data_IF_899689985566
#
_entry.id   IF_899689985566
#
_cell.length_a   1.000
_cell.length_b   1.000
_cell.length_c   1.000
_cell.angle_alpha   90.00
_cell.angle_beta   90.00
_cell.angle_gamma   90.00
#
_symmetry.space_group_name_H-M   'P 1'
#
loop_
_entity.id
_entity.type
_entity.pdbx_description
1 polymer ?
#
# COMPACT_ATOMS: atom_id res chain seq x y z
N UNK A 1 34.94 20.35 25.09
CA UNK A 1 34.07 19.40 23.80
C UNK A 1 33.25 19.82 22.55
N UNK A 2 33.65 19.32 21.76
CA UNK A 2 33.54 19.76 20.19
C UNK A 2 32.00 20.45 20.28
N UNK A 3 30.93 19.34 20.93
CA UNK A 3 29.51 19.95 20.86
C UNK A 3 29.37 21.28 21.69
N UNK A 4 29.53 21.45 22.45
CA UNK A 4 29.36 23.01 23.61
C UNK A 4 30.26 23.71 22.76
N UNK A 5 31.63 23.95 21.86
CA UNK A 5 31.76 24.91 21.03
C UNK A 5 30.93 25.23 19.99
N UNK A 6 30.10 24.27 19.35
CA UNK A 6 28.95 24.61 18.44
C UNK A 6 27.67 24.52 19.07
N UNK A 7 27.73 24.69 19.93
CA UNK A 7 26.49 25.59 20.94
C UNK A 7 25.19 24.35 21.05
N UNK A 8 25.75 22.98 20.98
CA UNK A 8 24.59 21.84 20.96
C UNK A 8 24.05 21.88 22.23
N UNK A 9 24.96 21.78 23.08
CA UNK A 9 24.76 21.19 24.79
C UNK A 9 24.45 22.83 25.39
N UNK A 10 23.15 23.38 25.64
CA UNK A 10 22.71 24.24 26.33
C UNK A 10 22.19 23.88 27.68
N UNK A 11 21.65 22.54 28.02
CA UNK A 11 21.05 21.74 28.99
C UNK A 11 21.70 21.26 29.82
N UNK A 12 23.06 20.52 29.19
CA UNK A 12 23.84 19.82 30.11
C UNK A 12 24.17 20.62 31.25
N UNK A 13 24.07 20.70 32.34
CA UNK A 13 24.44 20.74 33.67
C UNK A 13 24.60 19.57 34.71
N UNK A 14 25.48 20.03 35.35
CA UNK A 14 26.13 18.48 36.37
C UNK A 14 25.28 18.31 37.22
N UNK A 15 24.01 18.76 37.29
CA UNK A 15 22.26 18.61 38.00
C UNK A 15 21.61 17.55 37.22
N UNK A 16 21.77 17.53 35.98
CA UNK A 16 21.09 17.12 35.15
C UNK A 16 21.76 15.85 33.57
N UNK A 17 23.25 15.70 34.14
CA UNK A 17 23.70 15.28 33.35
C UNK A 17 24.83 14.35 34.19
N UNK A 18 25.57 13.07 33.34
CA UNK A 18 26.58 12.37 34.13
C UNK A 18 27.77 12.74 33.26
N UNK A 19 28.53 13.13 33.56
CA UNK A 19 29.67 13.90 33.01
C UNK A 19 30.98 12.68 32.80
N UNK A 20 31.25 11.81 32.36
CA UNK A 20 32.54 11.46 32.50
C UNK A 20 34.23 11.88 32.03
N UNK A 21 35.18 11.90 32.64
CA UNK A 21 36.08 12.36 32.05
C UNK A 21 37.38 11.59 32.78
N UNK A 22 37.54 11.14 31.70
CA UNK A 22 38.64 9.54 31.74
C UNK A 22 38.30 8.30 32.54
N UNK A 23 38.51 7.98 33.31
CA UNK A 23 37.84 7.33 34.63
C UNK A 23 36.94 7.87 35.73
N UNK A 24 36.56 9.15 35.87
CA UNK A 24 36.12 9.73 37.01
C UNK A 24 34.94 10.28 36.34
N UNK A 25 33.88 9.97 37.38
CA UNK A 25 32.17 10.21 37.05
C UNK A 25 32.47 11.56 37.70
N UNK A 26 32.00 12.67 36.96
CA UNK A 26 31.68 14.20 37.70
C UNK A 26 30.10 13.87 37.17
N UNK A 27 29.44 13.65 38.66
CA UNK A 27 27.66 13.39 39.13
C UNK A 27 27.41 14.25 40.09
N UNK A 28 26.77 15.30 40.28
CA UNK A 28 26.44 15.78 42.01
C UNK A 28 25.82 14.58 42.45
N UNK A 29 24.97 13.38 42.04
CA UNK A 29 23.99 12.64 42.64
C UNK A 29 24.50 11.25 41.84
N UNK A 30 24.72 10.10 42.62
CA UNK A 30 25.07 8.49 42.39
C UNK A 30 24.25 8.16 41.40
N UNK A 31 25.01 7.47 40.68
CA UNK A 31 23.94 6.65 39.45
C UNK A 31 22.88 5.75 40.07
N UNK A 32 21.96 6.13 39.96
CA UNK A 32 20.40 4.94 39.89
C UNK A 32 20.59 3.60 39.74
N UNK A 33 21.66 3.37 38.89
CA UNK A 33 21.57 1.89 38.03
C UNK A 33 23.16 1.60 38.21
N UNK A 34 23.65 0.72 38.40
CA UNK A 34 25.41 -0.06 38.16
C UNK A 34 25.68 0.58 37.28
N UNK A 35 24.45 -0.22 35.96
CA UNK A 35 24.55 0.14 34.41
C UNK A 35 23.46 1.08 33.67
N UNK A 36 23.78 2.19 34.25
CA UNK A 36 23.10 3.60 34.08
C UNK A 36 23.39 3.94 32.25
N UNK A 37 24.50 3.82 32.52
CA UNK A 37 24.92 4.09 31.28
C UNK A 37 24.48 3.28 29.89
N UNK A 38 24.03 1.82 30.07
CA UNK A 38 23.81 1.00 29.10
C UNK A 38 21.74 1.30 29.04
N UNK A 39 21.36 1.55 29.97
CA UNK A 39 19.82 1.60 30.20
C UNK A 39 19.61 3.09 29.21
N UNK A 40 20.76 4.52 29.49
CA UNK A 40 20.28 5.19 29.05
C UNK A 40 20.51 4.89 27.46
N UNK A 41 21.87 4.24 26.88
CA UNK A 41 21.52 3.80 25.35
C UNK A 41 20.73 3.17 25.11
N UNK A 42 19.77 2.26 25.48
CA UNK A 42 18.39 1.45 25.20
C UNK A 42 17.73 2.61 25.29
N UNK A 43 17.27 3.39 25.90
CA UNK A 43 16.30 4.66 25.76
C UNK A 43 16.55 5.17 24.73
N UNK A 44 17.80 5.90 24.54
CA UNK A 44 18.21 6.25 23.07
C UNK A 44 17.63 5.44 22.22
N UNK A 45 17.92 4.39 21.75
CA UNK A 45 17.63 3.66 20.90
C UNK A 45 15.91 3.71 21.01
N UNK A 46 15.66 3.04 21.99
CA UNK A 46 13.81 3.22 21.81
C UNK A 46 13.35 4.44 21.48
N UNK A 47 13.47 5.76 21.66
CA UNK A 47 13.73 6.66 21.27
C UNK A 47 13.70 6.84 19.64
N UNK A 48 15.28 6.71 19.25
CA UNK A 48 15.14 6.67 17.39
C UNK A 48 14.93 6.44 17.32
N UNK A 49 14.40 5.11 17.55
CA UNK A 49 13.66 3.94 16.28
C UNK A 49 11.81 4.32 15.81
N UNK A 50 11.37 5.11 17.30
CA UNK A 50 10.09 5.73 17.30
C UNK A 50 10.12 6.48 16.13
N UNK A 51 10.88 6.97 15.62
CA UNK A 51 11.03 8.19 14.73
C UNK A 51 10.33 7.36 13.24
N UNK A 52 10.82 6.33 13.30
CA UNK A 52 9.95 5.76 11.87
C UNK A 52 8.84 5.84 11.77
N UNK A 53 7.85 6.39 13.00
CA UNK A 53 6.55 6.56 13.40
C UNK A 53 5.61 4.80 12.91
N UNK A 54 6.44 3.89 13.08
CA UNK A 54 5.62 2.44 12.68
C UNK A 54 6.06 1.83 14.43
N UNK A 55 5.12 0.83 14.28
CA UNK A 55 5.62 -0.36 15.53
C UNK A 55 6.17 -1.44 15.07
N UNK A 56 7.16 -1.43 15.77
CA UNK A 56 8.71 -2.63 15.61
C UNK A 56 8.11 -3.68 16.21
N UNK A 57 7.64 -4.99 16.06
CA UNK A 57 7.97 -6.08 16.60
C UNK A 57 9.26 -6.69 16.09
N UNK A 58 10.11 -6.99 16.96
CA UNK A 58 10.99 -7.47 17.33
C UNK A 58 12.15 -7.20 18.20
N UNK A 59 13.52 -8.26 17.88
CA UNK A 59 14.43 -8.49 18.59
C UNK A 59 15.71 -7.30 18.13
N UNK A 60 15.94 -6.50 18.87
CA UNK A 60 17.08 -5.33 18.32
C UNK A 60 18.44 -5.48 19.36
N UNK A 61 19.51 -6.01 18.38
CA UNK A 61 21.05 -6.49 19.04
C UNK A 61 21.67 -5.07 18.09
N UNK A 62 22.01 -4.44 19.79
CA UNK A 62 22.52 -3.38 19.31
C UNK A 62 24.07 -2.86 19.20
N UNK A 63 25.19 -2.89 18.68
CA UNK A 63 26.88 -2.72 19.23
C UNK A 63 27.38 -1.33 18.75
N UNK A 64 27.64 -0.30 19.72
CA UNK A 64 28.17 0.71 20.06
C UNK A 64 26.95 1.53 19.12
N UNK A 65 25.76 1.66 19.71
CA UNK A 65 25.10 2.32 19.59
C UNK A 65 25.30 4.37 19.78
N UNK A 66 24.43 5.07 19.06
CA UNK A 66 24.06 6.41 18.89
C UNK A 66 23.95 6.84 18.12
N UNK A 67 23.03 7.97 18.28
CA UNK A 67 21.83 8.54 17.38
C UNK A 67 21.83 8.53 16.16
N UNK A 68 23.21 8.57 15.62
CA UNK A 68 23.34 8.79 13.97
C UNK A 68 23.20 7.19 13.47
N UNK A 69 23.82 6.17 14.08
CA UNK A 69 23.18 4.71 13.18
C UNK A 69 21.70 4.47 14.02
N UNK A 70 20.88 4.52 15.03
CA UNK A 70 20.18 4.57 15.05
C UNK A 70 18.93 5.36 14.36
N UNK A 71 19.16 6.49 13.70
CA UNK A 71 18.26 7.30 13.32
C UNK A 71 18.39 6.80 11.65
N UNK A 72 19.52 6.15 11.39
CA UNK A 72 19.98 5.69 10.46
C UNK A 72 19.03 4.32 10.05
N UNK A 73 18.73 3.90 11.03
CA UNK A 73 18.27 2.28 11.27
C UNK A 73 16.21 2.61 10.60
N UNK A 74 16.28 3.60 11.71
CA UNK A 74 14.92 4.34 11.60
C UNK A 74 14.81 4.46 10.26
N UNK A 75 15.66 5.80 9.46
CA UNK A 75 15.03 5.73 7.90
C UNK A 75 14.89 4.62 6.94
N UNK A 76 15.96 3.13 7.47
CA UNK A 76 15.81 2.03 6.80
C UNK A 76 14.68 1.10 7.00
N UNK A 77 14.19 1.21 8.00
CA UNK A 77 12.92 0.37 8.34
C UNK A 77 11.31 1.35 7.39
N UNK A 78 11.54 2.99 7.45
CA UNK A 78 10.56 3.51 6.85
C UNK A 78 11.13 3.42 5.63
N UNK A 79 12.31 3.19 4.72
CA UNK A 79 12.45 2.62 3.49
C UNK A 79 11.93 1.04 3.32
N UNK A 80 12.50 0.15 4.03
CA UNK A 80 11.94 -0.94 3.54
C UNK A 80 10.29 -1.29 3.80
N UNK A 81 9.55 -0.63 5.08
CA UNK A 81 8.39 -0.60 5.27
C UNK A 81 7.10 0.22 3.58
N UNK A 82 8.01 1.25 3.10
CA UNK A 82 7.59 1.88 2.06
C UNK A 82 7.64 1.04 0.71
N UNK A 83 8.88 0.09 0.33
CA UNK A 83 9.09 -0.84 -0.33
C UNK A 83 8.36 -1.76 -0.21
N UNK A 84 7.94 -2.41 0.73
CA UNK A 84 6.42 -3.49 1.07
C UNK A 84 5.71 -3.13 0.94
N UNK A 85 5.31 -1.83 0.95
CA UNK A 85 3.79 -1.39 0.91
C UNK A 85 3.71 -0.57 -0.68
N UNK A 86 4.94 -0.37 -1.39
CA UNK A 86 5.17 -0.38 -3.20
C UNK A 86 5.22 -2.02 -3.26
N UNK A 87 5.46 -3.40 -2.85
CA UNK A 87 5.61 -4.63 -3.20
C UNK A 87 3.75 -4.52 -3.26
N UNK A 88 3.21 -4.92 -3.82
CA UNK A 88 1.86 -5.79 -3.84
C UNK A 88 2.14 -7.39 -3.67
N UNK A 89 1.34 -6.99 -2.08
CA UNK A 89 1.77 -8.37 -1.41
C UNK A 89 1.70 -9.58 -2.41
N UNK A 90 2.82 -10.38 -2.41
CA UNK A 90 2.97 -11.59 -3.30
C UNK A 90 1.70 -11.85 -3.61
N UNK A 91 0.95 -11.95 -5.07
CA UNK A 91 -0.21 -12.37 -5.44
C UNK A 91 -0.40 -14.04 -4.44
N UNK A 92 -1.43 -13.61 -3.33
CA UNK A 92 -1.68 -15.07 -2.84
C UNK A 92 -1.91 -15.31 -3.99
N UNK A 93 -0.52 -17.01 -4.46
CA UNK A 93 -0.95 -17.75 -5.66
C UNK A 93 -2.41 -18.40 -4.70
N UNK A 94 -3.51 -18.01 -5.02
CA UNK A 94 -4.37 -18.79 -4.96
C UNK A 94 -4.49 -20.06 -6.17
N UNK A 95 -3.92 -20.98 -6.11
CA UNK A 95 -4.11 -22.16 -7.36
C UNK A 95 -5.42 -22.90 -6.95
N UNK A 96 -6.28 -21.81 -8.05
CA UNK A 96 -7.60 -22.42 -8.18
C UNK A 96 -8.65 -21.89 -6.97
N UNK A 97 -7.78 -20.92 -6.65
CA UNK A 97 -8.98 -20.33 -4.95
C UNK A 97 -10.72 -20.23 -5.65
N UNK A 98 -11.54 -20.97 -4.63
CA UNK A 98 -12.84 -20.89 -5.20
C UNK A 98 -12.69 -19.21 -5.34
N UNK A 99 -13.62 -19.09 -6.43
CA UNK A 99 -14.27 -17.76 -6.49
C UNK A 99 -15.16 -17.49 -5.53
N UNK A 100 -14.73 -16.33 -5.17
CA UNK A 100 -15.83 -15.54 -4.09
C UNK A 100 -17.21 -15.34 -4.74
N UNK A 101 -16.74 -14.67 -6.36
CA UNK A 101 -18.12 -14.30 -6.78
C UNK A 101 -17.74 -15.13 -8.20
N UNK A 102 -18.59 -15.68 -9.10
CA UNK A 102 -18.20 -16.15 -10.37
C UNK A 102 -18.61 -15.37 -11.13
N UNK A 103 -18.49 -15.75 -12.54
CA UNK A 103 -18.75 -14.98 -13.87
C UNK A 103 -20.21 -14.19 -13.55
N UNK A 104 -21.01 -15.81 -13.56
CA UNK A 104 -22.48 -15.23 -13.39
C UNK A 104 -22.82 -13.87 -12.55
N UNK A 105 -22.15 -14.50 -10.97
CA UNK A 105 -22.81 -13.12 -9.66
C UNK A 105 -22.30 -12.07 -9.94
N UNK A 106 -21.03 -12.06 -11.02
CA UNK A 106 -20.67 -10.76 -11.39
C UNK A 106 -21.13 -10.17 -12.05
N UNK A 107 -21.70 -10.44 -13.27
CA UNK A 107 -22.65 -10.28 -14.22
C UNK A 107 -24.21 -9.63 -13.34
N UNK A 108 -24.80 -10.13 -12.24
CA UNK A 108 -26.14 -10.03 -11.49
C UNK A 108 -25.39 -8.45 -11.25
N UNK A 109 -24.44 -8.28 -10.01
CA UNK A 109 -24.27 -7.14 -10.24
C UNK A 109 -23.84 -5.87 -11.16
N UNK A 110 -23.07 -6.44 -12.28
CA UNK A 110 -23.09 -5.48 -13.17
C UNK A 110 -23.45 -5.51 -13.99
N UNK A 111 -23.76 -4.10 -14.81
CA UNK A 111 -24.67 -4.20 -15.62
C UNK A 111 -24.01 -4.59 -17.46
N UNK A 112 -22.86 -4.74 -16.89
CA UNK A 112 -21.52 -4.82 -18.54
C UNK A 112 -21.69 -6.35 -19.20
N UNK A 113 -21.35 -6.53 -20.19
CA UNK A 113 -21.96 -7.54 -21.46
C UNK A 113 -20.81 -7.70 -22.54
N UNK A 114 -20.24 -8.92 -23.04
CA UNK A 114 -19.86 -9.23 -24.21
C UNK A 114 -19.67 -7.86 -24.51
N UNK A 115 -19.10 -6.90 -25.30
CA UNK A 115 -17.70 -7.64 -25.10
C UNK A 115 -17.32 -6.49 -24.34
N UNK A 116 -17.41 -5.98 -23.64
CA UNK A 116 -17.54 -5.11 -22.47
C UNK A 116 -17.20 -5.49 -20.90
N UNK A 117 -17.54 -6.34 -20.83
CA UNK A 117 -17.27 -7.11 -19.56
C UNK A 117 -15.67 -7.45 -19.36
N UNK A 118 -15.27 -6.60 -18.14
CA UNK A 118 -13.72 -6.94 -18.03
C UNK A 118 -13.11 -7.57 -17.00
N UNK A 119 -14.16 -7.93 -16.31
CA UNK A 119 -14.08 -8.51 -14.66
C UNK A 119 -14.34 -10.64 -15.06
N UNK A 120 -13.58 -11.49 -14.86
CA UNK A 120 -13.82 -13.24 -15.11
C UNK A 120 -14.45 -13.22 -13.59
N UNK A 121 -13.74 -13.11 -12.17
CA UNK A 121 -14.29 -13.59 -11.42
C UNK A 121 -13.75 -12.77 -10.12
N UNK A 122 -14.77 -12.69 -9.18
CA UNK A 122 -13.93 -11.97 -7.90
C UNK A 122 -12.80 -12.89 -6.61
N UNK A 123 -11.56 -12.97 -6.49
CA UNK A 123 -11.44 -14.02 -6.07
C UNK A 123 -11.16 -13.48 -3.87
N UNK A 124 -11.66 -11.98 -4.13
CA UNK A 124 -11.90 -12.08 -2.12
C UNK A 124 -12.11 -10.46 -2.24
N UNK A 125 -12.63 -10.29 -1.01
CA UNK A 125 -12.57 -8.92 -0.46
C UNK A 125 -12.08 -8.98 0.89
N UNK A 126 -11.88 -7.62 1.24
CA UNK A 126 -11.01 -7.31 2.66
C UNK A 126 -11.88 -6.40 3.12
N UNK A 127 -12.59 -6.62 4.14
CA UNK A 127 -13.94 -5.44 4.58
C UNK A 127 -14.79 -5.45 3.99
N UNK A 128 -15.16 -4.24 4.09
CA UNK A 128 -16.58 -3.43 2.99
C UNK A 128 -16.02 -3.00 2.24
N UNK A 129 -14.60 -2.61 1.51
CA UNK A 129 -14.41 -1.36 0.97
C UNK A 129 -13.11 -1.43 0.12
N UNK A 130 -12.39 -3.13 0.18
CA UNK A 130 -12.00 -3.85 -0.57
C UNK A 130 -12.51 -4.93 -1.65
N UNK A 131 -11.87 -4.75 -2.68
CA UNK A 131 -12.19 -6.09 -3.58
C UNK A 131 -10.91 -6.08 -4.62
N UNK A 132 -10.62 -7.59 -4.81
CA UNK A 132 -9.93 -8.21 -5.57
C UNK A 132 -10.55 -9.08 -6.73
N UNK A 133 -10.37 -8.31 -8.10
CA UNK A 133 -10.87 -9.60 -9.10
C UNK A 133 -9.53 -9.61 -10.12
N UNK A 134 -10.11 -10.28 -10.89
CA UNK A 134 -9.60 -11.49 -12.24
C UNK A 134 -9.76 -11.17 -13.63
N UNK A 135 -9.10 -10.72 -14.46
CA UNK A 135 -9.07 -10.86 -16.06
C UNK A 135 -8.24 -11.50 -16.63
N UNK A 136 -8.44 -12.87 -17.03
CA UNK A 136 -7.62 -13.57 -17.81
C UNK A 136 -7.79 -12.56 -19.35
N UNK A 137 -6.39 -12.39 -19.57
CA UNK A 137 -6.42 -11.35 -20.92
C UNK A 137 -6.33 -12.51 -21.65
N UNK A 138 -7.20 -13.16 -22.61
CA UNK A 138 -6.96 -13.97 -23.91
C UNK A 138 -6.75 -13.44 -25.24
N UNK A 139 -5.63 -13.39 -26.20
CA UNK A 139 -5.70 -13.41 -27.35
C UNK A 139 -6.77 -13.47 -28.04
N UNK A 140 -7.83 -13.91 -27.76
CA UNK A 140 -9.63 -13.91 -28.27
C UNK A 140 -9.79 -12.65 -27.88
N UNK A 141 -9.50 -11.52 -27.55
CA UNK A 141 -10.37 -10.30 -26.96
C UNK A 141 -10.38 -9.61 -28.16
N UNK A 142 -11.59 -8.54 -28.24
CA UNK A 142 -11.47 -8.26 -29.41
C UNK A 142 -10.63 -6.70 -30.10
N UNK A 143 -10.39 -6.57 -28.57
CA UNK A 143 -9.32 -4.87 -28.88
C UNK A 143 -7.62 -5.72 -29.39
N UNK A 144 -7.45 -7.08 -29.48
CA UNK A 144 -6.22 -7.33 -29.79
C UNK A 144 -6.37 -6.81 -31.08
N UNK A 145 -7.20 -7.26 -32.06
CA UNK A 145 -7.54 -7.26 -33.22
C UNK A 145 -6.69 -6.18 -34.39
N UNK A 146 -6.95 -4.59 -32.91
CA UNK A 146 -7.05 -3.32 -33.94
C UNK A 146 -5.42 -2.50 -32.91
N UNK A 147 -4.92 -3.28 -31.66
CA UNK A 147 -4.38 -2.54 -30.51
C UNK A 147 -3.26 -3.66 -29.91
N UNK A 148 -1.90 -3.77 -31.22
CA UNK A 148 -1.97 -3.58 -32.49
C UNK A 148 -1.51 -4.79 -33.39
N UNK A 149 -2.03 -4.59 -34.75
CA UNK A 149 -1.59 -5.69 -35.03
C UNK A 149 -0.18 -6.23 -35.48
N UNK A 150 0.24 -7.49 -34.77
CA UNK A 150 1.44 -8.07 -34.96
C UNK A 150 1.65 -7.63 -33.64
N UNK A 151 1.43 -7.00 -32.53
CA UNK A 151 2.33 -6.33 -31.32
C UNK A 151 0.86 -6.06 -30.51
N UNK A 152 0.46 -6.97 -29.63
CA UNK A 152 -1.34 -7.38 -29.31
C UNK A 152 -0.44 -6.49 -27.62
N UNK A 153 -1.19 -5.62 -27.38
CA UNK A 153 -0.92 -5.17 -26.21
C UNK A 153 -2.25 -4.77 -25.68
N UNK A 154 -2.52 -4.99 -24.13
CA UNK A 154 -4.35 -4.60 -23.94
C UNK A 154 -4.12 -3.11 -23.48
N UNK A 155 -5.34 -2.59 -23.93
CA UNK A 155 -5.36 -0.96 -23.82
C UNK A 155 -5.49 -0.44 -22.71
N UNK A 156 -4.62 0.77 -22.48
CA UNK A 156 -4.50 0.75 -21.27
C UNK A 156 -5.72 1.14 -20.41
N UNK A 157 -6.31 2.27 -21.00
CA UNK A 157 -7.97 2.43 -20.99
C UNK A 157 -9.04 1.10 -20.67
N UNK A 158 -8.97 0.76 -21.10
CA UNK A 158 -9.55 -0.51 -20.67
C UNK A 158 -8.90 -1.78 -19.68
N UNK A 159 -7.65 -1.59 -19.01
CA UNK A 159 -6.90 -1.77 -17.67
C UNK A 159 -7.90 -0.43 -16.45
N UNK A 160 -8.11 0.63 -17.18
CA UNK A 160 -8.69 1.82 -16.08
C UNK A 160 -10.40 1.34 -16.14
N UNK A 161 -11.01 0.94 -17.00
CA UNK A 161 -12.19 0.05 -17.23
C UNK A 161 -12.51 -0.80 -16.17
N UNK A 162 -11.60 -1.79 -16.16
CA UNK A 162 -11.67 -3.41 -15.37
C UNK A 162 -11.61 -2.54 -13.87
N UNK A 163 -10.44 -1.69 -13.51
CA UNK A 163 -10.27 -0.96 -12.30
C UNK A 163 -11.94 -0.73 -11.57
N UNK A 164 -12.63 0.26 -12.90
CA UNK A 164 -13.41 0.56 -12.63
C UNK A 164 -14.94 -0.34 -12.22
N UNK A 165 -14.81 -1.50 -12.92
CA UNK A 165 -16.16 -2.54 -13.22
C UNK A 165 -15.39 -2.87 -11.52
N UNK A 166 -14.59 -3.47 -10.96
CA UNK A 166 -14.41 -3.99 -9.79
C UNK A 166 -14.54 -3.08 -8.69
N UNK A 167 -14.24 -2.02 -8.97
CA UNK A 167 -14.99 -1.00 -7.89
C UNK A 167 -15.92 -0.69 -8.02
N UNK A 168 -16.99 -0.56 -9.15
CA UNK A 168 -18.12 -0.78 -8.97
C UNK A 168 -18.96 -2.03 -7.91
N UNK A 169 -18.22 -3.23 -8.10
CA UNK A 169 -18.78 -4.11 -7.36
C UNK A 169 -18.61 -3.99 -5.95
N UNK A 170 -17.78 -3.03 -5.10
CA UNK A 170 -17.46 -2.67 -3.65
C UNK A 170 -18.81 -1.72 -3.53
N UNK A 171 -19.05 -0.86 -4.51
CA UNK A 171 -20.02 -0.19 -4.61
C UNK A 171 -21.59 -0.43 -4.12
N UNK A 172 -21.61 -1.28 -5.62
CA UNK A 172 -23.52 -1.79 -5.91
C UNK A 172 -23.65 -2.30 -4.80
N UNK A 173 -22.98 -3.38 -3.90
CA UNK A 173 -22.91 -4.16 -2.61
C UNK A 173 -22.99 -3.57 -1.35
N UNK A 174 -22.82 -1.75 -1.25
CA UNK A 174 -23.14 -1.55 -0.33
C UNK A 174 -24.76 -1.24 -0.06
N UNK A 175 -25.64 -1.70 0.99
CA UNK A 175 -26.66 -0.90 1.48
C UNK A 175 -27.72 0.13 0.95
N UNK A 176 -28.90 -0.27 -0.09
CA UNK A 176 -29.31 0.50 -0.82
C UNK A 176 -28.77 0.96 -2.02
N UNK A 177 -27.64 0.60 -2.68
CA UNK A 177 -26.84 0.51 -3.90
C UNK A 177 -27.54 -0.17 -5.14
N UNK A 178 -28.55 -1.43 -4.48
CA UNK A 178 -28.84 -2.32 -5.34
C UNK A 178 -29.44 -2.11 -6.51
N UNK A 179 -29.10 -2.53 -7.44
CA UNK A 179 -30.01 -2.38 -9.17
C UNK A 179 -28.97 -1.08 -10.00
N UNK A 180 -28.63 -0.06 -8.78
CA UNK A 180 -27.53 1.01 -9.44
C UNK A 180 -26.86 0.94 -10.42
N UNK A 181 -26.52 1.60 -10.95
CA UNK A 181 -25.12 1.81 -12.22
C UNK A 181 -24.30 2.95 -11.91
N UNK A 182 -22.99 2.55 -11.72
CA UNK A 182 -22.06 3.41 -11.34
C UNK A 182 -21.76 4.10 -12.78
N UNK A 183 -21.66 5.25 -13.21
CA UNK A 183 -21.21 6.14 -14.19
C UNK A 183 -19.77 6.65 -13.98
N UNK A 184 -18.62 6.23 -14.79
CA UNK A 184 -17.57 6.78 -14.36
C UNK A 184 -17.46 8.44 -14.59
N UNK A 185 -16.92 8.87 -13.79
CA UNK A 185 -16.80 10.52 -13.52
C UNK A 185 -15.10 10.93 -14.25
N UNK A 186 -14.25 10.40 -13.57
CA UNK A 186 -13.22 10.71 -13.83
C UNK A 186 -11.72 10.06 -12.99
N UNK A 187 -10.55 9.89 -14.16
CA UNK A 187 -9.26 9.66 -13.47
C UNK A 187 -8.48 10.21 -13.01
N UNK A 188 -7.86 10.36 -12.04
CA UNK A 188 -6.56 11.00 -11.68
C UNK A 188 -5.43 9.85 -11.19
N UNK A 189 -4.18 10.93 -11.65
CA UNK A 189 -3.01 9.79 -10.87
C UNK A 189 -2.57 8.71 -11.72
N UNK A 190 -3.27 8.65 -12.71
CA UNK A 190 -3.15 7.40 -13.71
C UNK A 190 -1.83 6.90 -14.20
N UNK A 191 -1.19 6.29 -13.85
CA UNK A 191 0.48 5.53 -14.53
C UNK A 191 0.04 4.11 -15.07
N UNK A 192 0.37 4.12 -16.22
CA UNK A 192 0.98 2.78 -16.75
C UNK A 192 2.29 2.34 -16.65
N UNK A 193 2.48 1.45 -16.35
CA UNK A 193 4.30 1.31 -16.09
C UNK A 193 4.95 0.07 -16.19
N UNK A 194 3.71 -0.66 -16.92
CA UNK A 194 4.20 -1.79 -17.75
C UNK A 194 2.76 -2.67 -19.06
N UNK A 195 3.42 -2.95 -19.81
CA UNK A 195 2.43 -3.52 -20.89
C UNK A 195 1.89 -4.85 -20.17
N UNK A 196 0.28 -5.11 -20.65
CA UNK A 196 -0.28 -6.44 -20.22
C UNK A 196 -0.73 -7.31 -21.19
N UNK A 197 -0.45 -8.43 -22.08
CA UNK A 197 -0.14 -9.10 -22.94
C UNK A 197 -1.22 -9.94 -22.77
N UNK A 198 -1.28 -10.27 -24.18
CA UNK A 198 -2.33 -11.97 -24.18
C UNK A 198 -1.48 -13.04 -23.35
N UNK A 199 -2.41 -14.04 -22.42
CA UNK A 199 -1.82 -14.84 -21.45
C UNK A 199 -1.51 -14.55 -20.30
N UNK A 200 -1.69 -12.99 -20.23
CA UNK A 200 -1.00 -12.27 -18.42
C UNK A 200 -3.03 -12.81 -17.92
N UNK A 201 -2.70 -13.29 -16.05
CA UNK A 201 -3.95 -13.08 -15.61
C UNK A 201 -3.63 -11.19 -14.60
N UNK A 202 -4.27 -10.06 -15.14
CA UNK A 202 -4.41 -9.51 -14.85
C UNK A 202 -5.57 -9.52 -12.96
N UNK A 203 -4.21 -9.41 -12.21
CA UNK A 203 -5.22 -8.92 -10.71
C UNK A 203 -5.53 -7.43 -10.46
N UNK A 204 -6.68 -7.74 -10.47
CA UNK A 204 -7.52 -5.88 -10.03
C UNK A 204 -7.13 -5.89 -8.44
N UNK A 205 -7.48 -5.11 -8.02
CA UNK A 205 -7.36 -4.79 -6.38
C UNK A 205 -7.41 -3.19 -6.54
N UNK A 206 -8.98 -3.17 -6.22
CA UNK A 206 -9.80 -2.31 -5.43
C UNK A 206 -10.13 -1.37 -4.46
N UNK A 207 -9.91 -0.44 -3.70
CA UNK A 207 -10.17 0.36 -2.72
C UNK A 207 -10.96 1.44 -2.43
N UNK A 208 -12.25 0.88 -1.86
CA UNK A 208 -13.43 2.55 -2.02
C UNK A 208 -12.91 3.69 -0.38
N UNK A 209 -12.46 4.59 -1.10
CA UNK A 209 -11.38 5.49 -0.49
C UNK A 209 -12.86 6.32 0.58
N UNK A 210 -13.94 6.88 -0.18
CA UNK A 210 -15.00 7.39 0.50
C UNK A 210 -16.41 7.36 -0.53
N UNK A 211 -17.41 7.54 0.08
CA UNK A 211 -18.67 7.73 -0.51
C UNK A 211 -19.04 8.72 0.50
N UNK A 212 -20.20 9.67 -0.95
CA UNK A 212 -20.78 10.77 -0.14
C UNK A 212 -21.91 10.92 -1.11
N UNK A 213 -23.12 10.38 -0.78
CA UNK A 213 -24.09 10.36 -1.09
C UNK A 213 -24.01 9.72 -2.48
N UNK A 214 -24.31 9.83 -3.82
CA UNK A 214 -23.70 8.94 -5.12
C UNK A 214 -22.35 9.38 -5.99
N UNK A 215 -21.76 9.79 -4.90
CA UNK A 215 -20.54 9.88 -5.65
C UNK A 215 -19.30 8.69 -4.46
N UNK A 216 -18.89 7.91 -5.23
CA UNK A 216 -17.53 7.37 -4.68
C UNK A 216 -16.34 7.44 -4.86
N UNK A 217 -15.37 7.71 -4.50
CA UNK A 217 -14.04 7.36 -4.87
C UNK A 217 -13.52 6.57 -4.38
N UNK A 218 -12.43 5.52 -5.02
CA UNK A 218 -11.99 4.49 -5.38
C UNK A 218 -10.44 4.64 -5.71
N UNK A 219 -9.71 3.98 -5.29
CA UNK A 219 -8.40 3.63 -6.08
C UNK A 219 -8.07 2.53 -6.65
N UNK A 220 -7.35 2.13 -7.50
CA UNK A 220 -7.52 0.93 -8.57
C UNK A 220 -6.05 0.69 -9.13
N UNK A 221 -5.81 -0.93 -9.02
CA UNK A 221 -4.49 -1.16 -9.26
C UNK A 221 -4.61 -2.62 -9.93
N UNK A 222 -3.86 -2.60 -10.96
CA UNK A 222 -3.92 -3.62 -11.77
C UNK A 222 -2.33 -4.00 -11.79
N UNK A 223 -2.31 -5.79 -11.59
CA UNK A 223 -1.11 -6.56 -11.08
C UNK A 223 -0.70 -7.61 -12.32
N UNK A 224 0.18 -7.72 -12.50
CA UNK A 224 0.71 -9.07 -13.64
C UNK A 224 1.64 -9.57 -12.46
N UNK A 225 1.66 -11.15 -12.19
CA UNK A 225 3.34 -11.57 -11.58
C UNK A 225 3.51 -10.89 -10.60
N UNK A 226 2.65 -10.30 -10.02
CA UNK A 226 2.99 -9.62 -8.12
C UNK A 226 3.61 -8.44 -8.42
N UNK A 227 3.43 -7.42 -9.81
CA UNK A 227 4.13 -6.27 -9.83
C UNK A 227 2.74 -5.36 -10.35
N UNK A 228 3.06 -4.11 -10.15
CA UNK A 228 2.04 -3.36 -10.53
C UNK A 228 2.37 -2.66 -11.77
N UNK A 229 1.42 -3.24 -12.84
CA UNK A 229 1.42 -2.62 -14.27
C UNK A 229 0.94 -1.30 -14.63
N UNK A 230 -0.45 -1.47 -13.74
CA UNK A 230 -0.95 0.36 -14.09
C UNK A 230 -1.81 0.26 -12.41
N UNK A 231 -2.22 2.28 -12.15
CA UNK A 231 -2.79 2.46 -11.20
C UNK A 231 -3.34 3.55 -11.05
N UNK A 232 -4.77 3.92 -10.91
CA UNK A 232 -5.53 5.11 -10.97
C UNK A 232 -6.36 5.45 -9.80
N UNK A 233 -6.26 6.75 -9.66
CA UNK A 233 -7.57 7.26 -8.39
C UNK A 233 -9.19 7.31 -9.57
N UNK A 234 -9.79 6.68 -8.96
CA UNK A 234 -11.15 6.73 -9.98
C UNK A 234 -12.37 7.02 -8.88
N UNK A 235 -13.07 8.04 -9.88
CA UNK A 235 -14.43 8.70 -8.81
C UNK A 235 -15.61 7.98 -9.87
N UNK A 236 -16.82 8.21 -9.38
CA UNK A 236 -18.01 7.54 -9.80
C UNK A 236 -19.46 8.19 -9.25
N UNK A 237 -19.92 8.34 -10.41
CA UNK A 237 -21.59 8.35 -9.92
C UNK A 237 -22.59 7.43 -9.79
N UNK A 238 -23.11 7.09 -8.60
CA UNK A 238 -24.22 6.38 -8.44
C UNK A 238 -25.51 6.98 -8.85
N UNK A 239 -26.33 6.35 -10.48
CA UNK A 239 -27.79 6.65 -10.32
C UNK A 239 -28.40 5.68 -10.65
N UNK A 240 -29.65 5.80 -10.44
CA UNK A 240 -31.15 4.63 -10.62
C UNK A 240 -30.94 4.41 -12.26
N UNK A 241 -32.14 3.00 -11.97
CA UNK A 241 -31.18 2.10 -13.13
C UNK A 241 -32.82 2.89 -14.32
#
# INVERSE_FOLDING_TARGET
>A
APLMEKGLIKGGTLEAAVVVRGETLLSKQPLRFENEFVRHKILDIVGDLMLSGKRIRGHVIAVRPGHGPNTEMARAIVAQYNAMRAMVPPAVNIPGGEAVLDVNEVMNILPHRYPFLLVDRIVGFEGENKCRGVKNVTINEPYFQGHFPGHPIMPGVLQLEAMAQVASIVLLRLPGNEGKIGYFMSANNVKWRKPVLPGDNLFIETELLKMKRNIGQALGRCIVNGQVVSEAELMFSLIDR
#
